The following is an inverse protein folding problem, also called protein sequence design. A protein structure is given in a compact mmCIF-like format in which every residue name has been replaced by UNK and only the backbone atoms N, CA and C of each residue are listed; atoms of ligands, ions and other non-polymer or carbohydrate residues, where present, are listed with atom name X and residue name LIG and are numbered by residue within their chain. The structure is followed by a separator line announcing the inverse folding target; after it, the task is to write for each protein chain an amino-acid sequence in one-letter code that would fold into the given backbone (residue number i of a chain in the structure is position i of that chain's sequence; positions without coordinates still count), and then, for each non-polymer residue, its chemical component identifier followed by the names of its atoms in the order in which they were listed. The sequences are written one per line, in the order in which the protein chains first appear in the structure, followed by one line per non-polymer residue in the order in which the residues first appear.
data_IF_538646969660
#
_entry.id   IF_538646969660
#
_cell.length_a   1.000
_cell.length_b   1.000
_cell.length_c   1.000
_cell.angle_alpha   90.00
_cell.angle_beta   90.00
_cell.angle_gamma   90.00
#
_symmetry.space_group_name_H-M   'P 1'
#
loop_
_entity.id
_entity.type
_entity.pdbx_description
1 polymer ?
#
# COMPACT_ATOMS: atom_id res chain seq x y z
N UNK A 1 64.23 4.68 4.38
CA UNK A 1 63.81 6.22 4.13
C UNK A 1 63.48 6.16 2.58
N UNK A 2 61.80 6.63 2.16
CA UNK A 2 61.44 7.25 1.12
C UNK A 2 60.13 7.37 1.58
N UNK A 3 59.73 8.46 1.59
CA UNK A 3 58.61 9.78 2.24
C UNK A 3 57.59 9.58 1.03
N UNK A 4 56.38 9.01 1.78
CA UNK A 4 55.08 8.97 0.72
C UNK A 4 55.06 10.60 0.80
N UNK A 5 53.97 10.92 -0.35
CA UNK A 5 53.63 12.63 -0.56
C UNK A 5 51.72 12.39 0.16
N UNK A 6 51.67 13.62 0.79
CA UNK A 6 50.44 13.86 1.37
C UNK A 6 49.56 14.28 0.18
N UNK A 7 48.74 13.90 -0.21
CA UNK A 7 47.23 14.24 -0.83
C UNK A 7 46.55 15.06 -0.19
N UNK A 8 46.50 16.30 -0.66
CA UNK A 8 45.33 17.37 -0.04
C UNK A 8 44.39 17.06 -0.54
N UNK A 9 43.45 16.90 0.15
CA UNK A 9 42.11 17.27 0.21
C UNK A 9 41.44 18.20 -0.03
N UNK A 10 40.57 18.08 -1.41
CA UNK A 10 39.85 19.42 -1.83
C UNK A 10 38.67 19.33 -1.18
N UNK A 11 38.33 20.35 -0.78
CA UNK A 11 37.13 20.45 -0.32
C UNK A 11 35.74 20.70 -1.44
N UNK A 12 34.96 19.76 -1.68
CA UNK A 12 33.63 20.52 -2.63
C UNK A 12 32.84 21.59 -1.80
N UNK A 13 33.00 22.47 -1.99
CA UNK A 13 32.24 23.29 -1.59
C UNK A 13 30.79 23.11 -2.22
N UNK A 14 29.90 23.10 -1.07
CA UNK A 14 28.39 22.66 -0.96
C UNK A 14 27.62 24.00 -1.28
N UNK A 15 26.84 24.10 -2.43
CA UNK A 15 25.76 25.47 -2.77
C UNK A 15 24.52 25.90 -1.83
N UNK A 16 24.17 27.01 -1.78
CA UNK A 16 23.57 26.93 -0.31
C UNK A 16 22.08 26.54 -1.09
N UNK A 17 21.38 25.19 -0.38
CA UNK A 17 19.90 25.05 -0.88
C UNK A 17 19.33 26.11 -0.30
N UNK A 18 19.01 26.99 -1.32
CA UNK A 18 17.30 27.95 -0.81
C UNK A 18 16.16 26.95 -0.15
N UNK A 19 15.74 27.49 0.86
CA UNK A 19 14.28 26.87 1.61
C UNK A 19 12.71 27.27 0.49
N UNK A 20 12.82 26.85 -0.51
CA UNK A 20 11.57 27.16 -1.42
C UNK A 20 10.41 27.35 0.01
N UNK A 21 10.42 28.35 0.32
CA UNK A 21 9.28 29.00 1.06
C UNK A 21 7.34 28.37 -0.05
N UNK A 22 7.23 27.64 0.07
CA UNK A 22 5.79 27.39 -0.53
C UNK A 22 4.29 27.92 0.31
N UNK A 23 4.20 29.03 0.12
CA UNK A 23 3.18 29.31 0.73
C UNK A 23 2.09 28.98 -0.16
N UNK A 24 1.42 28.26 0.41
CA UNK A 24 -0.18 27.86 0.14
C UNK A 24 -0.81 28.76 -1.72
N UNK A 25 -0.42 30.17 -1.89
CA UNK A 25 -0.87 30.42 -2.26
C UNK A 25 -0.06 30.71 -4.08
N UNK A 26 0.96 29.47 -3.90
CA UNK A 26 1.33 29.67 -5.41
C UNK A 26 0.86 28.34 -6.45
N UNK A 27 0.35 27.15 -5.24
CA UNK A 27 0.20 25.93 -5.84
C UNK A 27 -1.53 26.71 -6.26
N UNK A 28 -2.27 27.06 -6.44
CA UNK A 28 -3.43 27.75 -6.74
C UNK A 28 -3.16 28.15 -7.99
N UNK A 29 -2.07 29.16 -8.31
CA UNK A 29 -1.95 29.27 -9.80
C UNK A 29 -1.53 29.02 -11.14
N UNK A 30 -1.18 27.72 -11.37
CA UNK A 30 -0.54 26.40 -11.79
C UNK A 30 -1.80 25.94 -12.44
N UNK A 31 -3.07 25.62 -11.91
CA UNK A 31 -4.60 25.37 -12.69
C UNK A 31 -5.52 26.35 -12.47
N UNK A 32 -6.15 27.22 -12.91
CA UNK A 32 -7.38 28.54 -12.49
C UNK A 32 -8.71 27.32 -12.26
N UNK A 33 -8.89 26.49 -13.00
CA UNK A 33 -10.06 25.67 -12.94
C UNK A 33 -9.87 24.73 -11.96
N UNK A 34 -8.88 24.20 -11.16
CA UNK A 34 -9.09 23.04 -10.58
C UNK A 34 -8.66 23.31 -8.76
N UNK A 35 -9.48 25.00 -8.60
CA UNK A 35 -9.93 24.99 -7.56
C UNK A 35 -10.41 24.02 -6.28
N UNK A 36 -9.87 23.84 -5.34
CA UNK A 36 -10.21 23.15 -4.09
C UNK A 36 -11.31 22.82 -3.80
N UNK A 37 -11.85 21.28 -4.14
CA UNK A 37 -13.31 21.15 -3.88
C UNK A 37 -14.17 22.17 -3.07
N UNK A 38 -15.34 21.99 -3.33
CA UNK A 38 -16.61 22.74 -2.46
C UNK A 38 -16.65 21.19 -1.71
N UNK A 39 -16.72 21.31 -0.57
CA UNK A 39 -16.74 20.49 0.80
C UNK A 39 -16.95 18.85 0.93
N UNK A 40 -16.62 18.34 1.29
CA UNK A 40 -16.43 16.60 1.46
C UNK A 40 -18.30 16.25 1.08
N UNK A 41 -17.64 15.54 0.26
CA UNK A 41 -18.89 14.78 -0.94
C UNK A 41 -19.63 14.10 -0.29
N UNK A 42 -20.97 14.22 0.10
CA UNK A 42 -21.74 13.47 0.88
C UNK A 42 -22.27 12.47 -0.08
N UNK A 43 -22.05 11.00 0.41
CA UNK A 43 -22.75 9.81 -0.25
C UNK A 43 -23.60 9.35 0.71
N UNK A 44 -25.44 9.27 0.51
CA UNK A 44 -25.86 8.63 1.10
C UNK A 44 -26.18 7.52 0.63
N UNK A 45 -26.04 6.96 -0.32
CA UNK A 45 -26.44 5.66 -1.53
C UNK A 45 -25.34 5.48 -2.32
N UNK A 46 -26.04 4.41 -2.63
CA UNK A 46 -24.89 3.41 -3.93
C UNK A 46 -25.36 3.92 -5.39
N UNK A 47 -26.58 4.83 -4.94
CA UNK A 47 -27.34 5.65 -6.21
C UNK A 47 -26.05 7.16 -6.46
N UNK A 48 -25.78 8.06 -5.09
CA UNK A 48 -25.13 8.85 -5.17
C UNK A 48 -22.88 8.24 -5.65
N UNK A 49 -23.16 7.06 -5.44
CA UNK A 49 -21.66 7.22 -5.51
C UNK A 49 -21.71 6.22 -7.09
N UNK A 50 -22.69 5.61 -7.89
CA UNK A 50 -22.47 5.73 -9.09
C UNK A 50 -22.57 7.05 -10.00
N UNK A 51 -23.38 8.27 -9.48
CA UNK A 51 -23.35 9.13 -9.86
C UNK A 51 -22.32 10.36 -10.21
N UNK A 52 -21.48 9.79 -8.99
CA UNK A 52 -20.25 10.13 -8.53
C UNK A 52 -18.84 9.59 -9.69
N UNK A 53 -19.28 8.15 -9.48
CA UNK A 53 -18.10 7.01 -10.49
C UNK A 53 -18.33 7.76 -12.45
N UNK A 54 -20.04 8.29 -12.38
CA UNK A 54 -20.20 8.77 -13.98
C UNK A 54 -19.50 9.88 -14.32
N UNK A 55 -19.50 10.99 -13.20
CA UNK A 55 -18.80 12.31 -13.17
C UNK A 55 -17.06 12.35 -13.21
N UNK A 56 -16.80 10.85 -12.72
CA UNK A 56 -15.13 10.57 -12.71
C UNK A 56 -15.12 10.51 -14.36
N UNK A 57 -15.71 9.65 -15.04
CA UNK A 57 -15.59 8.89 -16.22
C UNK A 57 -16.29 10.54 -17.51
N UNK A 58 -17.03 11.21 -17.04
CA UNK A 58 -17.05 12.51 -18.03
C UNK A 58 -15.88 13.41 -17.70
N UNK A 59 -15.10 13.16 -16.64
CA UNK A 59 -13.74 13.97 -16.44
C UNK A 59 -13.03 13.05 -17.34
N UNK A 60 -12.87 12.16 -16.86
CA UNK A 60 -11.63 11.08 -17.83
C UNK A 60 -12.07 11.04 -19.17
N UNK A 61 -12.83 11.47 -19.94
CA UNK A 61 -13.48 11.29 -21.30
C UNK A 61 -13.17 12.90 -21.49
N UNK A 62 -12.58 13.78 -21.19
CA UNK A 62 -11.66 15.01 -21.72
C UNK A 62 -10.50 14.69 -21.89
N UNK A 63 -9.52 13.27 -21.74
CA UNK A 63 -8.35 13.32 -22.37
C UNK A 63 -7.39 14.05 -20.76
N UNK A 64 -7.56 14.97 -19.93
CA UNK A 64 -6.52 15.81 -18.99
C UNK A 64 -5.61 15.02 -18.25
N UNK A 65 -6.31 13.83 -17.55
CA UNK A 65 -5.21 12.72 -17.25
C UNK A 65 -4.29 11.73 -18.28
N UNK A 66 -4.55 11.60 -19.20
CA UNK A 66 -3.59 10.58 -20.33
C UNK A 66 -2.30 11.80 -20.53
N UNK A 67 -2.17 12.99 -20.33
CA UNK A 67 -0.89 13.41 -20.32
C UNK A 67 0.05 13.71 -19.43
N UNK A 68 0.80 12.90 -20.10
CA UNK A 68 2.01 12.24 -19.06
C UNK A 68 2.80 13.23 -18.00
N UNK A 69 3.08 14.89 -18.73
CA UNK A 69 3.28 16.39 -17.60
C UNK A 69 1.90 15.80 -16.47
N UNK A 70 0.66 16.15 -16.57
CA UNK A 70 -0.58 16.01 -15.87
C UNK A 70 0.34 15.22 -14.96
N UNK A 71 0.13 14.07 -14.64
CA UNK A 71 0.30 12.65 -13.98
C UNK A 71 1.66 13.22 -13.06
N UNK A 72 2.56 13.57 -13.91
CA UNK A 72 3.78 13.50 -13.14
C UNK A 72 3.70 14.78 -11.91
N UNK A 73 2.81 15.90 -12.59
CA UNK A 73 2.97 17.02 -11.75
C UNK A 73 1.89 16.77 -10.15
N UNK A 74 0.50 15.46 -10.65
CA UNK A 74 -0.08 15.05 -9.37
C UNK A 74 0.51 13.98 -8.60
N UNK A 75 1.45 13.48 -8.92
CA UNK A 75 2.39 12.43 -8.25
C UNK A 75 3.52 13.40 -7.21
N UNK A 76 4.25 14.53 -7.80
CA UNK A 76 4.74 15.77 -7.26
C UNK A 76 3.96 16.40 -6.11
N UNK A 77 2.51 16.73 -6.38
CA UNK A 77 1.74 17.15 -5.36
C UNK A 77 1.33 16.60 -4.17
N UNK A 78 1.21 15.13 -4.63
CA UNK A 78 0.91 14.14 -3.86
C UNK A 78 2.13 13.84 -2.80
N UNK A 79 3.53 13.65 -3.04
CA UNK A 79 4.66 13.49 -2.19
C UNK A 79 5.03 14.80 -1.72
N UNK A 80 4.71 15.80 -1.73
CA UNK A 80 5.13 17.29 -1.50
C UNK A 80 4.07 17.26 -0.19
N UNK A 81 2.28 16.78 -0.12
CA UNK A 81 1.83 16.89 0.60
C UNK A 81 2.17 15.67 1.86
N UNK A 82 2.49 14.38 1.62
CA UNK A 82 3.00 13.36 2.41
C UNK A 82 4.09 13.87 3.34
N UNK A 83 4.99 14.49 2.44
CA UNK A 83 6.18 15.00 3.05
C UNK A 83 5.82 16.42 4.22
N UNK A 84 4.91 17.10 3.70
CA UNK A 84 4.28 18.35 4.96
C UNK A 84 3.68 17.99 6.04
N UNK A 85 3.00 16.68 5.99
CA UNK A 85 1.77 15.18 7.06
C UNK A 85 2.46 14.63 7.28
N UNK A 86 3.85 14.18 7.17
CA UNK A 86 4.15 13.21 7.54
C UNK A 86 4.10 12.53 9.27
N UNK A 87 4.16 13.89 10.19
CA UNK A 87 3.91 13.58 11.44
C UNK A 87 2.51 13.37 11.97
N UNK A 88 1.56 13.91 10.96
CA UNK A 88 -0.04 13.37 10.99
C UNK A 88 -0.33 11.99 10.79
N UNK A 89 0.40 11.28 9.61
CA UNK A 89 0.52 10.32 8.80
C UNK A 89 1.25 9.31 9.69
N UNK A 90 1.92 9.59 10.80
CA UNK A 90 3.13 8.49 11.76
C UNK A 90 2.14 8.85 12.52
N UNK A 91 1.27 9.68 13.09
CA UNK A 91 0.78 10.09 14.98
C UNK A 91 -1.15 9.40 14.29
N UNK A 92 -1.24 8.68 13.27
CA UNK A 92 -2.53 8.21 12.94
C UNK A 92 -2.04 6.54 13.09
N UNK A 93 -0.92 6.19 12.07
CA UNK A 93 -0.78 5.30 12.50
C UNK A 93 -0.59 4.10 13.86
N UNK A 94 0.11 5.12 14.86
CA UNK A 94 0.36 5.23 16.06
C UNK A 94 -0.97 4.88 16.69
N UNK A 95 -2.11 5.96 16.72
CA UNK A 95 -3.38 5.75 17.13
C UNK A 95 -4.18 4.18 16.74
N UNK A 96 -3.74 3.75 15.58
CA UNK A 96 -5.19 2.79 15.20
C UNK A 96 -4.04 1.82 15.14
N UNK A 97 -2.68 1.34 15.17
CA UNK A 97 -1.83 0.05 15.16
C UNK A 97 -1.15 0.26 16.51
N UNK A 98 -0.76 1.20 17.07
CA UNK A 98 0.33 1.40 17.97
C UNK A 98 1.74 1.30 17.35
N UNK A 99 1.51 1.55 15.83
CA UNK A 99 3.23 1.47 15.49
C UNK A 99 3.97 2.62 15.38
N UNK A 100 5.25 2.38 16.23
CA UNK A 100 6.46 3.30 16.07
C UNK A 100 6.65 4.26 15.25
N UNK A 101 6.95 5.32 15.30
CA UNK A 101 6.99 6.06 14.08
C UNK A 101 8.61 5.56 12.57
N UNK A 102 9.47 4.96 13.50
CA UNK A 102 10.42 4.27 12.68
C UNK A 102 9.85 2.88 11.91
N UNK A 103 8.61 2.23 12.67
CA UNK A 103 7.83 1.06 11.93
C UNK A 103 6.88 1.79 10.42
N UNK A 104 6.45 2.99 11.43
CA UNK A 104 5.13 3.46 10.51
C UNK A 104 5.92 3.98 9.04
N UNK A 105 7.29 4.63 9.15
CA UNK A 105 8.12 5.27 8.59
C UNK A 105 8.22 4.29 7.57
N UNK A 106 9.01 2.79 7.63
CA UNK A 106 9.64 1.96 7.20
C UNK A 106 8.88 0.91 6.21
N UNK A 107 7.88 0.35 6.82
CA UNK A 107 6.63 0.24 6.16
C UNK A 107 5.72 0.43 5.21
N UNK A 108 5.23 1.40 5.53
CA UNK A 108 4.34 2.29 5.05
C UNK A 108 4.68 3.78 4.11
N UNK A 109 5.34 4.36 4.71
CA UNK A 109 5.03 6.03 4.18
C UNK A 109 6.46 5.87 3.29
N UNK A 110 7.48 5.00 3.93
CA UNK A 110 9.06 5.07 3.27
C UNK A 110 8.46 4.32 1.34
N UNK A 111 8.05 3.40 1.59
CA UNK A 111 7.57 3.01 0.21
C UNK A 111 6.41 3.53 -0.59
N UNK A 112 5.68 4.01 -0.05
CA UNK A 112 5.17 5.40 -0.89
C UNK A 112 5.92 6.06 -1.69
N UNK A 113 6.90 6.92 -0.64
CA UNK A 113 7.80 7.46 -1.63
C UNK A 113 8.62 7.11 -2.40
N UNK A 114 9.18 5.64 -2.13
CA UNK A 114 9.72 4.79 -3.11
C UNK A 114 9.10 4.56 -4.68
N UNK A 115 7.96 4.29 -4.07
CA UNK A 115 6.68 3.73 -5.60
C UNK A 115 6.54 5.11 -6.13
N UNK A 116 6.46 6.59 -5.77
CA UNK A 116 6.30 7.84 -6.50
C UNK A 116 7.80 8.20 -7.22
N UNK A 117 8.59 7.76 -6.57
CA UNK A 117 10.31 8.29 -7.28
C UNK A 117 10.79 7.41 -8.41
N UNK A 118 9.81 5.89 -8.34
CA UNK A 118 9.99 4.97 -9.21
C UNK A 118 8.92 5.64 -10.28
N UNK A 119 7.73 5.73 -9.78
CA UNK A 119 6.93 6.45 -11.01
C UNK A 119 6.95 7.47 -12.10
N UNK A 120 7.69 8.50 -11.17
CA UNK A 120 8.36 9.55 -11.69
C UNK A 120 9.61 9.43 -12.46
N UNK A 121 10.41 8.68 -12.26
CA UNK A 121 11.65 8.20 -13.34
C UNK A 121 10.87 7.37 -14.65
N UNK A 122 10.29 6.81 -14.49
CA UNK A 122 9.98 5.54 -15.78
C UNK A 122 8.77 6.39 -16.64
N UNK A 123 7.65 7.06 -15.91
CA UNK A 123 6.87 7.18 -16.33
C UNK A 123 6.59 8.01 -18.27
N UNK A 124 7.95 8.54 -18.18
CA UNK A 124 7.77 8.83 -19.44
C UNK A 124 8.17 7.57 -20.51
N UNK A 125 8.38 6.91 -20.08
CA UNK A 125 9.10 5.81 -21.22
C UNK A 125 8.15 4.57 -21.06
N UNK A 126 7.29 4.25 -19.86
CA UNK A 126 6.24 3.26 -19.63
C UNK A 126 4.85 3.63 -20.17
N UNK A 127 4.51 4.85 -20.58
CA UNK A 127 3.54 5.72 -21.48
C UNK A 127 3.88 5.59 -22.59
N UNK A 128 4.72 5.48 -23.61
CA UNK A 128 5.33 5.46 -24.70
C UNK A 128 4.95 4.24 -25.61
N UNK A 129 4.09 4.63 -26.59
CA UNK A 129 3.77 3.82 -27.70
C UNK A 129 4.83 2.63 -28.10
N UNK A 130 4.99 1.47 -28.27
CA UNK A 130 6.32 0.71 -28.80
C UNK A 130 5.87 -0.16 -29.75
N UNK A 131 7.13 -0.47 -30.80
CA UNK A 131 6.65 -1.15 -31.84
C UNK A 131 6.65 -2.91 -31.50
N UNK A 132 5.90 -3.42 -32.15
CA UNK A 132 6.56 -5.20 -31.91
C UNK A 132 6.19 -5.42 -33.09
N UNK A 133 6.82 -7.34 -33.70
CA UNK A 133 6.83 -8.08 -34.85
C UNK A 133 5.67 -7.46 -35.16
N UNK A 134 5.73 -7.19 -36.78
CA UNK A 134 4.17 -7.48 -37.84
C UNK A 134 4.71 -8.79 -38.57
N UNK A 135 3.71 -9.66 -38.56
CA UNK A 135 3.92 -11.28 -39.64
C UNK A 135 3.47 -10.54 -40.95
N UNK A 136 4.72 -10.97 -41.39
CA UNK A 136 4.87 -11.01 -43.28
C UNK A 136 3.83 -10.80 -44.08
N UNK A 137 2.34 -11.67 -43.51
CA UNK A 137 1.84 -11.62 -44.02
C UNK A 137 0.59 -10.09 -44.29
N UNK A 138 1.16 -9.26 -43.53
CA UNK A 138 0.40 -7.73 -43.48
C UNK A 138 1.77 -7.04 -43.70
N UNK A 139 2.63 -7.46 -44.56
CA UNK A 139 3.22 -6.58 -45.49
C UNK A 139 2.38 -5.21 -46.12
N UNK A 140 2.88 -4.23 -46.07
CA UNK A 140 4.18 -3.58 -45.64
C UNK A 140 3.30 -2.54 -44.45
N UNK A 141 2.46 -3.10 -43.53
CA UNK A 141 2.23 -2.86 -42.31
C UNK A 141 2.77 -2.70 -40.93
N UNK A 142 2.94 -1.92 -40.19
CA UNK A 142 3.03 -2.03 -38.92
C UNK A 142 2.60 -1.76 -37.51
N UNK A 143 2.86 -3.10 -36.64
CA UNK A 143 2.48 -2.83 -35.65
C UNK A 143 2.38 -2.39 -34.69
N UNK A 144 1.89 -1.70 -33.35
CA UNK A 144 2.20 -0.77 -32.06
C UNK A 144 1.41 -1.74 -31.20
N UNK A 145 1.75 -0.91 -29.79
CA UNK A 145 1.23 -1.58 -28.81
C UNK A 145 1.28 -0.27 -28.11
N UNK A 146 -0.07 0.50 -28.03
CA UNK A 146 -0.26 1.40 -26.84
C UNK A 146 -1.04 1.54 -25.33
N UNK A 147 0.07 1.85 -24.43
CA UNK A 147 -0.71 2.07 -23.33
C UNK A 147 -1.76 2.94 -23.11
N UNK A 148 -2.67 1.89 -21.91
CA UNK A 148 -4.31 3.04 -22.34
C UNK A 148 -4.40 2.93 -20.42
N UNK A 149 -5.04 3.48 -19.92
CA UNK A 149 -5.31 4.02 -18.77
C UNK A 149 -7.02 3.10 -18.97
N UNK A 150 -7.50 2.64 -17.72
CA UNK A 150 -9.04 1.99 -17.48
C UNK A 150 -9.65 2.82 -17.65
N UNK A 151 -9.41 4.07 -17.00
CA UNK A 151 -10.55 4.91 -16.58
C UNK A 151 -11.15 4.84 -15.35
N UNK A 152 -11.48 4.98 -14.55
CA UNK A 152 -12.26 4.60 -12.72
C UNK A 152 -11.96 3.73 -12.52
N UNK A 153 -10.55 3.50 -11.50
CA UNK A 153 -9.68 2.95 -10.64
C UNK A 153 -10.27 2.60 -9.60
N UNK A 154 -11.46 1.78 -8.94
CA UNK A 154 -11.59 1.39 -7.60
C UNK A 154 -10.51 0.84 -6.83
N UNK A 155 -9.74 1.69 -5.55
CA UNK A 155 -8.45 1.05 -4.92
C UNK A 155 -9.37 0.93 -3.50
N UNK A 156 -9.64 -0.54 -3.23
CA UNK A 156 -10.33 -0.84 -1.60
C UNK A 156 -9.07 -1.81 -1.41
N UNK A 157 -8.51 -1.30 0.06
CA UNK A 157 -7.55 -1.29 0.80
C UNK A 157 -7.68 -1.75 2.53
N UNK A 158 -6.66 -2.35 2.80
CA UNK A 158 -6.90 -3.02 4.05
C UNK A 158 -6.62 -2.14 5.86
N UNK A 159 -6.60 -2.99 6.70
CA UNK A 159 -6.40 -2.06 7.83
C UNK A 159 -4.44 -2.32 8.71
N UNK A 160 -4.38 -3.52 7.93
CA UNK A 160 -2.72 -3.56 8.40
C UNK A 160 -1.79 -2.97 8.33
N UNK A 161 -1.81 -2.21 6.55
CA UNK A 161 -0.55 -1.44 6.62
C UNK A 161 -1.53 -0.04 5.54
N UNK A 162 -2.23 0.30 6.53
CA UNK A 162 -3.64 1.27 5.51
C UNK A 162 -3.09 2.47 5.13
N UNK A 163 -1.34 3.11 4.67
CA UNK A 163 -1.06 4.31 4.40
C UNK A 163 -0.26 3.08 3.34
N UNK A 164 0.34 2.36 3.08
CA UNK A 164 1.26 1.71 2.06
C UNK A 164 0.16 0.70 0.78
N UNK A 165 -0.80 0.23 1.20
CA UNK A 165 -1.51 -0.74 0.94
C UNK A 165 -2.62 0.38 0.44
N UNK A 166 -3.09 1.59 0.82
CA UNK A 166 -3.70 2.47 0.26
C UNK A 166 -3.00 3.03 -1.06
N UNK A 167 -2.19 3.78 -0.35
CA UNK A 167 -0.97 4.61 -1.69
C UNK A 167 -0.30 4.15 -2.66
N UNK A 168 0.22 2.83 -2.43
CA UNK A 168 1.14 2.11 -3.78
C UNK A 168 0.06 1.90 -4.82
N UNK A 169 -1.29 1.39 -4.62
CA UNK A 169 -1.63 1.35 -5.89
C UNK A 169 -2.50 2.49 -6.57
N UNK A 170 -2.62 3.75 -5.75
CA UNK A 170 -3.15 4.67 -5.97
C UNK A 170 -1.98 5.40 -6.69
N UNK A 171 -1.22 5.46 -6.48
CA UNK A 171 0.39 6.17 -6.92
C UNK A 171 -0.23 5.61 -8.50
N UNK A 172 0.16 4.14 -8.27
CA UNK A 172 0.44 3.31 -9.80
C UNK A 172 -0.95 4.01 -10.59
N UNK A 173 -2.40 3.68 -10.37
CA UNK A 173 -3.19 4.22 -10.62
C UNK A 173 -3.35 5.44 -11.40
N UNK A 174 -2.91 7.06 -10.59
CA UNK A 174 -2.76 7.76 -10.78
C UNK A 174 -1.09 7.75 -12.44
N UNK A 175 -0.42 7.34 -11.89
CA UNK A 175 0.88 7.02 -13.00
C UNK A 175 0.28 6.66 -14.18
N UNK A 176 -0.34 5.88 -14.09
CA UNK A 176 -1.52 4.77 -15.25
C UNK A 176 -1.93 5.92 -16.11
N UNK A 177 -2.81 7.13 -15.25
CA UNK A 177 -3.82 7.72 -16.22
C UNK A 177 -4.90 8.05 -15.58
N UNK A 178 -5.41 6.97 -14.72
CA UNK A 178 -6.79 6.76 -14.13
C UNK A 178 -7.88 7.85 -13.30
N UNK A 179 -8.94 8.28 -13.58
CA UNK A 179 -9.63 8.85 -11.79
C UNK A 179 -9.20 7.54 -10.57
N UNK A 180 -9.63 7.74 -9.58
CA UNK A 180 -9.41 7.39 -8.79
C UNK A 180 -10.68 7.30 -7.65
N UNK A 181 -10.92 6.15 -7.30
CA UNK A 181 -12.13 5.98 -6.15
C UNK A 181 -11.24 5.39 -4.95
N UNK A 182 -10.29 5.72 -3.69
CA UNK A 182 -9.97 5.47 -2.69
C UNK A 182 -11.03 4.94 -1.99
N UNK A 183 -10.63 3.49 -1.18
CA UNK A 183 -12.09 3.44 -0.13
C UNK A 183 -10.91 2.33 0.85
N UNK A 184 -10.23 3.34 2.03
CA UNK A 184 -9.21 2.74 3.22
C UNK A 184 -10.32 1.67 3.52
N UNK A 185 -9.98 1.28 4.36
CA UNK A 185 -10.15 0.25 6.12
C UNK A 185 -11.12 0.88 7.18
N UNK A 186 -12.12 1.14 6.94
CA UNK A 186 -12.85 1.92 8.05
C UNK A 186 -12.35 1.33 9.58
N UNK A 187 -11.48 0.48 9.68
CA UNK A 187 -10.51 -0.56 11.33
C UNK A 187 -9.76 0.12 11.09
N UNK A 188 -9.34 0.83 10.53
CA UNK A 188 -7.92 1.79 10.78
C UNK A 188 -8.32 3.22 10.44
N UNK A 189 -9.22 3.84 11.52
CA UNK A 189 -10.29 4.84 11.41
C UNK A 189 -9.44 6.38 11.87
N UNK A 190 -8.20 6.29 11.91
CA UNK A 190 -7.32 7.40 12.39
C UNK A 190 -7.17 7.56 10.88
N UNK A 191 -6.58 7.01 10.09
CA UNK A 191 -5.50 6.80 8.93
C UNK A 191 -6.48 7.09 7.76
N UNK A 192 -7.85 6.27 7.94
CA UNK A 192 -8.60 6.28 6.88
C UNK A 192 -8.92 7.96 6.76
N UNK A 193 -9.29 8.97 7.92
CA UNK A 193 -9.79 10.74 8.40
C UNK A 193 -8.37 10.93 7.50
N UNK A 194 -6.99 10.88 7.56
CA UNK A 194 -5.83 11.31 6.75
C UNK A 194 -6.12 11.03 5.85
N UNK A 195 -6.11 10.35 4.86
CA UNK A 195 -6.47 9.56 3.70
C UNK A 195 -7.73 10.31 2.80
N UNK A 196 -8.50 10.94 3.66
CA UNK A 196 -9.83 11.68 2.78
C UNK A 196 -9.41 13.50 3.12
N UNK A 197 -9.06 13.87 4.33
CA UNK A 197 -8.54 15.13 3.95
C UNK A 197 -7.64 15.03 2.92
N UNK A 198 -6.42 14.44 2.57
CA UNK A 198 -5.48 14.08 1.62
C UNK A 198 -5.55 14.33 0.07
N UNK A 199 -7.04 13.59 0.01
CA UNK A 199 -7.88 13.16 -1.08
C UNK A 199 -8.47 14.87 -1.98
N UNK A 200 -9.16 15.54 -0.36
CA UNK A 200 -9.83 16.65 -0.37
C UNK A 200 -9.20 17.75 -0.81
N UNK A 201 -8.15 17.72 0.09
CA UNK A 201 -6.80 19.03 -0.59
C UNK A 201 -6.31 18.92 -1.58
N UNK A 202 -6.26 18.02 -2.34
CA UNK A 202 -5.24 17.12 -3.21
C UNK A 202 -6.25 17.62 -4.87
N UNK A 203 -7.20 17.07 -5.02
CA UNK A 203 -7.55 16.73 -6.11
C UNK A 203 -9.24 17.24 -5.96
N UNK A 204 -9.88 17.25 -6.95
CA UNK A 204 -11.45 17.57 -7.23
C UNK A 204 -11.96 16.52 -7.07
N UNK A 205 -13.19 16.01 -6.48
CA UNK A 205 -14.00 15.02 -6.44
C UNK A 205 -13.99 14.09 -7.79
N UNK A 206 -14.04 14.93 -9.16
CA UNK A 206 -14.22 14.50 -10.03
C UNK A 206 -13.27 13.32 -10.91
N UNK A 207 -11.90 13.87 -10.08
CA UNK A 207 -11.08 13.39 -10.63
C UNK A 207 -10.25 12.13 -9.65
N UNK A 208 -10.52 12.81 -8.39
CA UNK A 208 -10.12 11.36 -7.13
C UNK A 208 -11.46 11.56 -5.96
N UNK A 209 -11.80 10.38 -5.58
CA UNK A 209 -12.81 10.71 -4.57
C UNK A 209 -12.45 9.23 -3.54
N UNK A 210 -12.22 10.27 -2.73
CA UNK A 210 -12.22 8.98 -1.36
C UNK A 210 -13.03 8.63 -0.12
N UNK A 211 -14.03 7.47 -0.15
CA UNK A 211 -14.99 7.12 0.10
C UNK A 211 -14.95 6.59 1.32
N UNK A 212 -15.76 7.09 3.04
CA UNK A 212 -15.39 6.18 3.82
C UNK A 212 -16.54 5.83 4.48
N UNK A 213 -16.33 5.23 5.56
CA UNK A 213 -17.45 4.47 6.31
C UNK A 213 -17.47 3.05 6.46
N UNK A 214 -18.65 2.69 6.99
CA UNK A 214 -18.78 0.93 7.18
C UNK A 214 -20.21 0.56 5.90
N UNK A 215 -21.00 1.82 5.94
CA UNK A 215 -21.92 1.22 4.90
C UNK A 215 -21.44 1.17 3.22
N UNK A 216 -20.60 1.71 3.12
CA UNK A 216 -20.17 2.13 1.91
C UNK A 216 -19.00 0.87 1.47
N UNK A 217 -19.60 -0.36 1.79
CA UNK A 217 -18.85 -1.50 1.38
C UNK A 217 -20.03 -2.50 0.72
N UNK A 218 -20.96 -2.02 1.04
CA UNK A 218 -22.36 -2.35 0.23
C UNK A 218 -22.52 -1.98 -1.15
N UNK A 219 -22.17 -0.71 -1.12
CA UNK A 219 -22.47 0.50 -2.11
C UNK A 219 -21.64 0.08 -3.37
N UNK A 220 -20.24 -0.40 -3.23
CA UNK A 220 -19.31 -0.41 -3.85
C UNK A 220 -19.76 -2.09 -4.70
N UNK A 221 -20.36 -2.94 -3.93
CA UNK A 221 -20.91 -4.13 -4.98
C UNK A 221 -22.00 -3.45 -5.75
N UNK A 222 -22.65 -2.70 -5.49
CA UNK A 222 -23.71 -2.46 -6.15
C UNK A 222 -23.25 -1.22 -7.63
N UNK A 223 -22.36 -1.06 -7.26
CA UNK A 223 -21.51 0.20 -8.42
C UNK A 223 -20.67 -0.54 -9.50
N UNK A 224 -20.70 0.47 -10.57
CA UNK A 224 -19.86 -0.25 -12.14
C UNK A 224 -18.47 0.69 -12.30
N UNK A 225 -17.15 0.41 -11.97
CA UNK A 225 -16.11 1.38 -12.04
C UNK A 225 -15.59 -0.10 -12.97
N UNK A 226 -14.28 1.01 -13.78
CA UNK A 226 -13.31 0.08 -14.66
C UNK A 226 -12.49 -0.76 -14.58
N UNK A 227 -11.94 -0.74 -13.17
CA UNK A 227 -10.76 -1.47 -12.82
C UNK A 227 -11.09 -1.49 -11.26
N UNK A 228 -11.06 -2.86 -10.57
CA UNK A 228 -11.12 -2.93 -8.90
C UNK A 228 -10.01 -3.68 -8.80
N UNK A 229 -9.16 -2.95 -7.77
CA UNK A 229 -7.34 -3.27 -6.63
C UNK A 229 -7.84 -3.88 -5.50
N UNK A 230 -8.30 -4.50 -5.07
CA UNK A 230 -8.43 -5.15 -3.92
C UNK A 230 -7.70 -6.11 -3.00
N UNK A 231 -7.17 -4.93 -1.96
CA UNK A 231 -6.47 -6.06 -0.64
C UNK A 231 -7.04 -6.40 0.12
N UNK A 232 -7.26 -7.49 1.12
CA UNK A 232 -7.97 -8.19 2.28
C UNK A 232 -8.36 -9.41 2.02
N UNK A 233 -9.22 -10.30 2.98
CA UNK A 233 -9.97 -11.10 2.81
C UNK A 233 -10.31 -11.95 1.89
N UNK A 234 -10.03 -13.14 1.59
CA UNK A 234 -10.51 -14.31 0.74
C UNK A 234 -11.95 -14.19 0.50
N UNK A 235 -12.62 -14.02 1.04
CA UNK A 235 -14.04 -14.24 1.69
C UNK A 235 -14.56 -12.92 0.77
N UNK A 236 -14.34 -11.88 1.09
CA UNK A 236 -14.62 -10.74 0.43
C UNK A 236 -14.36 -10.27 -1.18
N UNK A 237 -12.57 -10.64 -1.32
CA UNK A 237 -12.14 -11.45 -2.72
C UNK A 237 -13.50 -11.75 -3.62
N UNK A 238 -13.89 -12.99 -3.10
CA UNK A 238 -14.90 -13.98 -4.06
C UNK A 238 -15.98 -12.90 -4.45
N UNK A 239 -16.51 -12.33 -3.16
CA UNK A 239 -17.53 -11.59 -3.71
C UNK A 239 -17.44 -10.31 -4.44
N UNK A 240 -16.87 -9.53 -4.42
CA UNK A 240 -15.95 -8.48 -5.53
C UNK A 240 -15.41 -9.13 -6.96
N UNK A 241 -15.13 -10.60 -6.85
CA UNK A 241 -14.58 -10.51 -8.27
C UNK A 241 -16.33 -11.51 -9.09
N UNK A 242 -16.87 -11.75 -8.14
CA UNK A 242 -18.18 -12.17 -8.43
C UNK A 242 -19.00 -10.85 -9.11
N UNK A 243 -19.01 -9.86 -8.32
CA UNK A 243 -19.52 -8.66 -8.93
C UNK A 243 -18.86 -7.97 -10.44
N UNK A 244 -17.69 -8.45 -10.14
CA UNK A 244 -16.89 -7.70 -11.70
C UNK A 244 -17.31 -8.85 -12.62
N UNK A 245 -16.89 -9.54 -12.37
CA UNK A 245 -17.58 -10.50 -13.03
C UNK A 245 -18.69 -10.39 -14.03
N UNK A 246 -19.94 -10.00 -13.32
CA UNK A 246 -21.28 -9.63 -13.80
C UNK A 246 -20.73 -8.53 -15.05
N UNK A 247 -20.21 -7.50 -14.52
CA UNK A 247 -20.14 -6.31 -15.22
C UNK A 247 -18.68 -5.96 -16.39
N UNK A 248 -17.94 -7.83 -16.14
CA UNK A 248 -16.89 -7.62 -17.02
C UNK A 248 -15.54 -6.73 -17.00
N UNK A 249 -15.39 -6.32 -15.54
CA UNK A 249 -14.72 -5.17 -14.55
C UNK A 249 -13.59 -5.75 -14.77
N UNK A 250 -12.48 -5.19 -14.69
CA UNK A 250 -11.21 -6.02 -14.39
C UNK A 250 -10.60 -6.07 -12.87
N UNK A 251 -10.52 -7.10 -12.39
CA UNK A 251 -9.83 -7.00 -10.84
C UNK A 251 -8.67 -7.63 -10.64
N UNK A 252 -8.19 -6.77 -9.73
CA UNK A 252 -6.59 -7.17 -9.06
C UNK A 252 -6.85 -7.75 -7.27
N UNK A 253 -6.81 -8.61 -6.84
CA UNK A 253 -6.92 -9.79 -5.87
C UNK A 253 -5.75 -9.48 -4.98
N UNK A 254 -5.41 -8.86 -4.01
CA UNK A 254 -4.10 -9.46 -2.74
C UNK A 254 -4.88 -9.81 -1.70
N UNK A 255 -4.57 -10.88 -1.45
CA UNK A 255 -5.08 -11.77 -0.53
C UNK A 255 -4.41 -12.43 0.85
N UNK A 256 -5.25 -12.94 1.71
CA UNK A 256 -4.35 -13.15 2.58
C UNK A 256 -3.27 -14.35 2.41
N UNK A 257 -2.51 -15.31 3.46
CA UNK A 257 -1.82 -16.39 3.10
C UNK A 257 -1.64 -16.50 4.27
N UNK A 258 -1.14 -18.44 4.25
CA UNK A 258 -0.27 -18.88 5.07
C UNK A 258 1.02 -19.05 4.68
N UNK A 259 2.34 -18.45 4.96
CA UNK A 259 3.32 -18.68 4.59
C UNK A 259 4.33 -19.30 5.08
N UNK A 260 4.64 -20.55 4.14
CA UNK A 260 5.51 -21.68 5.04
C UNK A 260 7.10 -20.82 4.59
N UNK A 261 7.64 -21.38 5.97
CA UNK A 261 9.20 -20.93 6.24
C UNK A 261 10.34 -22.31 6.68
N UNK A 262 10.90 -22.52 5.63
CA UNK A 262 11.98 -23.62 5.72
C UNK A 262 13.18 -23.17 6.21
N UNK A 263 13.81 -24.02 6.87
CA UNK A 263 15.16 -24.18 8.00
C UNK A 263 15.59 -25.51 7.82
N UNK A 264 16.65 -25.68 7.16
CA UNK A 264 17.47 -26.59 6.40
C UNK A 264 18.50 -26.99 7.87
N UNK A 265 19.34 -27.44 7.71
CA UNK A 265 20.22 -28.21 8.11
C UNK A 265 21.35 -27.38 7.86
N UNK A 266 21.11 -26.79 7.14
CA UNK A 266 22.73 -26.24 6.48
C UNK A 266 22.30 -24.47 6.45
N UNK A 267 21.38 -24.35 7.07
CA UNK A 267 20.96 -23.07 7.30
C UNK A 267 21.49 -22.70 8.29
N UNK A 268 22.07 -20.89 8.59
CA UNK A 268 23.15 -20.51 9.59
C UNK A 268 22.09 -20.21 10.70
N UNK A 269 21.38 -20.97 11.39
CA UNK A 269 20.43 -20.78 12.41
C UNK A 269 20.39 -19.35 13.25
N UNK A 270 21.22 -19.19 14.32
CA UNK A 270 21.24 -17.41 15.02
C UNK A 270 21.08 -16.91 13.43
N UNK A 271 21.07 -16.49 12.58
CA UNK A 271 20.85 -15.55 11.02
C UNK A 271 19.38 -15.76 10.97
N UNK A 272 18.84 -17.00 10.79
CA UNK A 272 17.66 -17.61 10.42
C UNK A 272 16.68 -16.93 11.32
N UNK A 273 16.83 -17.35 12.92
CA UNK A 273 15.85 -16.90 13.88
C UNK A 273 15.78 -15.58 14.14
N UNK A 274 17.24 -14.42 13.84
CA UNK A 274 16.49 -13.05 13.73
C UNK A 274 15.63 -12.86 12.75
N UNK A 275 16.08 -13.25 11.36
CA UNK A 275 14.90 -12.72 10.19
C UNK A 275 13.39 -13.36 10.40
N UNK A 276 13.44 -14.55 10.97
CA UNK A 276 12.15 -15.08 11.15
C UNK A 276 11.26 -13.88 12.11
N UNK A 277 12.23 -13.64 13.40
CA UNK A 277 11.57 -13.39 14.57
C UNK A 277 10.98 -11.65 14.12
N UNK A 278 12.00 -11.15 13.02
CA UNK A 278 11.64 -9.64 12.90
C UNK A 278 10.96 -9.71 11.73
N UNK A 279 10.72 -10.84 11.05
CA UNK A 279 9.59 -10.57 9.94
C UNK A 279 8.05 -11.39 10.58
N UNK A 280 7.86 -11.86 11.59
CA UNK A 280 6.79 -12.16 12.74
C UNK A 280 6.47 -10.84 13.55
N UNK A 281 7.71 -10.45 13.86
CA UNK A 281 6.96 -9.05 15.14
C UNK A 281 6.85 -7.96 14.16
N UNK A 282 7.06 -7.49 13.11
CA UNK A 282 6.61 -6.34 12.30
C UNK A 282 5.14 -6.18 12.11
N UNK A 283 4.36 -5.09 12.59
CA UNK A 283 3.15 -5.24 12.73
C UNK A 283 1.91 -6.31 13.73
N UNK A 284 3.33 -6.78 14.75
CA UNK A 284 2.52 -7.75 15.41
C UNK A 284 2.02 -8.44 14.78
N UNK A 285 2.64 -9.55 13.74
CA UNK A 285 2.03 -10.40 12.64
C UNK A 285 0.92 -9.98 12.11
N UNK A 286 0.33 -9.32 11.69
CA UNK A 286 -0.63 -8.69 10.94
C UNK A 286 -0.21 -8.15 9.32
N UNK A 287 0.69 -9.33 9.20
CA UNK A 287 1.20 -9.31 7.91
C UNK A 287 1.26 -10.39 6.77
N UNK A 288 0.33 -9.90 5.67
CA UNK A 288 -0.42 -11.21 4.61
C UNK A 288 1.29 -12.38 4.27
N UNK A 289 2.10 -11.65 4.10
CA UNK A 289 3.88 -12.15 4.05
C UNK A 289 4.34 -12.87 4.93
N UNK A 290 4.37 -12.23 6.11
CA UNK A 290 4.66 -12.75 7.30
C UNK A 290 4.39 -14.17 7.62
N UNK A 291 6.15 -14.86 8.21
CA UNK A 291 6.10 -16.44 8.12
C UNK A 291 4.88 -16.63 8.84
N UNK A 292 4.20 -17.52 8.50
CA UNK A 292 3.80 -18.35 9.43
C UNK A 292 3.65 -19.51 10.33
N UNK A 293 4.17 -20.08 9.41
CA UNK A 293 4.82 -21.52 10.28
C UNK A 293 5.67 -22.17 9.18
N UNK A 294 6.89 -22.67 10.53
CA UNK A 294 7.98 -23.02 10.17
C UNK A 294 7.95 -24.97 9.70
N UNK A 295 8.78 -25.28 8.79
CA UNK A 295 9.04 -26.47 8.23
C UNK A 295 10.54 -26.50 8.79
N UNK A 296 10.98 -27.41 10.14
CA UNK A 296 12.49 -27.10 10.31
C UNK A 296 12.68 -28.78 10.09
N UNK A 297 14.26 -29.11 9.70
CA UNK A 297 14.74 -29.90 9.70
C UNK A 297 15.10 -30.30 11.23
N UNK A 298 15.05 -31.50 11.40
CA UNK A 298 14.61 -31.95 13.05
C UNK A 298 16.32 -31.82 14.10
N UNK A 299 17.24 -31.89 12.99
CA UNK A 299 18.42 -31.67 14.27
C UNK A 299 18.68 -29.96 14.14
N UNK A 300 18.13 -29.41 14.07
CA UNK A 300 17.95 -28.54 14.27
C UNK A 300 16.97 -27.47 15.01
N UNK A 301 15.99 -27.82 15.16
CA UNK A 301 14.88 -27.45 15.65
C UNK A 301 15.07 -27.08 17.13
N UNK A 302 15.48 -27.87 17.99
CA UNK A 302 16.06 -27.09 19.48
C UNK A 302 16.93 -26.25 19.25
N UNK A 303 17.86 -26.12 18.48
CA UNK A 303 18.66 -24.62 18.19
C UNK A 303 17.58 -23.39 17.80
N UNK A 304 16.85 -23.78 16.67
CA UNK A 304 16.09 -22.51 16.40
C UNK A 304 15.23 -22.02 17.39
N UNK A 305 14.78 -23.02 18.39
CA UNK A 305 13.39 -22.29 19.22
C UNK A 305 14.31 -22.01 20.35
N UNK A 306 15.34 -22.05 21.01
CA UNK A 306 16.38 -21.37 21.79
C UNK A 306 16.85 -20.25 20.89
N UNK A 307 17.42 -19.96 19.76
CA UNK A 307 17.84 -18.85 19.18
C UNK A 307 16.85 -18.18 18.56
N UNK A 308 15.39 -18.28 18.28
CA UNK A 308 14.16 -17.15 18.10
C UNK A 308 13.79 -16.70 19.56
N UNK A 309 13.88 -17.68 20.81
CA UNK A 309 13.67 -17.22 22.01
C UNK A 309 14.56 -15.81 22.36
N UNK A 310 16.02 -16.29 22.19
CA UNK A 310 17.09 -14.99 22.53
C UNK A 310 16.72 -13.93 21.30
N UNK A 311 16.14 -13.99 20.02
CA UNK A 311 15.74 -13.02 19.25
C UNK A 311 14.67 -11.91 19.44
N UNK A 312 13.73 -12.64 20.57
CA UNK A 312 12.30 -12.23 20.33
C UNK A 312 12.84 -11.17 21.66
N UNK A 313 13.56 -11.99 22.34
CA UNK A 313 13.94 -11.23 24.08
C UNK A 313 15.61 -9.85 23.37
N UNK A 314 15.68 -10.00 22.34
CA UNK A 314 16.70 -8.80 21.98
C UNK A 314 15.87 -7.85 21.25
N UNK A 315 14.87 -7.44 20.81
CA UNK A 315 14.27 -6.64 20.11
C UNK A 315 13.32 -5.97 20.85
N UNK A 316 12.22 -6.92 21.69
CA UNK A 316 11.34 -6.21 22.89
C UNK A 316 11.89 -6.61 24.09
N UNK A 317 12.70 -7.32 24.39
CA UNK A 317 13.00 -7.28 26.07
C UNK A 317 12.02 -8.56 26.81
N UNK A 318 12.28 -8.24 28.37
CA UNK A 318 11.25 -9.60 28.66
C UNK A 318 10.30 -8.82 28.69
N UNK A 319 9.19 -8.07 28.83
CA UNK A 319 8.21 -7.74 28.83
C UNK A 319 7.65 -6.82 27.61
N UNK A 320 7.06 -7.57 26.59
CA UNK A 320 6.66 -7.45 25.34
C UNK A 320 5.43 -6.64 25.15
N UNK A 321 4.58 -7.21 25.99
CA UNK A 321 3.01 -6.70 26.05
C UNK A 321 3.17 -4.92 25.92
N UNK A 322 4.36 -4.33 27.09
CA UNK A 322 4.28 -3.06 28.06
C UNK A 322 5.72 -2.34 27.19
N UNK A 323 5.85 -2.75 25.66
CA UNK A 323 6.93 -2.03 25.13
C UNK A 323 6.09 -1.28 24.05
N UNK A 324 6.67 0.32 24.15
CA UNK A 324 5.72 0.98 23.28
C UNK A 324 5.99 0.98 21.96
N UNK A 325 7.06 0.28 21.46
CA UNK A 325 7.73 -0.12 19.67
C UNK A 325 6.93 -1.56 19.43
N UNK A 326 6.04 -1.76 20.26
CA UNK A 326 5.87 -3.17 19.80
C UNK A 326 4.45 -3.01 19.16
N UNK A 327 3.59 -3.39 17.93
CA UNK A 327 2.68 -2.59 17.35
C UNK A 327 1.44 -3.29 17.90
N UNK A 328 -0.13 -3.61 18.29
CA UNK A 328 -1.19 -3.95 18.89
C UNK A 328 -1.98 -4.33 17.90
N UNK A 329 -3.02 -5.59 18.27
CA UNK A 329 -3.78 -6.18 16.78
C UNK A 329 -4.66 -4.21 17.14
N UNK A 330 -5.32 -4.36 15.73
CA UNK A 330 -6.42 -3.30 14.92
C UNK A 330 -7.69 -3.54 15.81
N UNK A 331 -8.39 -4.65 16.54
CA UNK A 331 -9.06 -4.47 16.85
C UNK A 331 -9.82 -5.19 17.79
N UNK A 332 -10.40 -5.66 18.88
CA UNK A 332 -11.22 -6.49 19.58
C UNK A 332 -11.22 -7.71 18.87
N UNK A 333 -11.97 -7.50 17.98
CA UNK A 333 -12.83 -8.58 16.83
C UNK A 333 -11.31 -9.32 16.49
N UNK A 334 -10.31 -9.19 15.78
CA UNK A 334 -9.19 -9.68 15.57
C UNK A 334 -8.83 -10.36 16.53
N UNK A 335 -8.40 -9.70 17.74
CA UNK A 335 -7.86 -10.15 18.86
C UNK A 335 -8.49 -11.77 19.42
N UNK A 336 -9.82 -11.59 19.55
CA UNK A 336 -10.87 -12.72 19.72
C UNK A 336 -10.74 -13.83 19.10
N UNK A 337 -10.41 -13.34 17.48
CA UNK A 337 -10.67 -14.66 16.70
C UNK A 337 -9.29 -15.06 16.60
N UNK A 338 -7.95 -14.62 17.13
CA UNK A 338 -6.80 -15.33 17.29
C UNK A 338 -7.00 -16.01 18.60
N UNK A 339 -7.21 -15.41 19.94
CA UNK A 339 -7.72 -16.37 20.94
C UNK A 339 -8.51 -17.82 20.85
N UNK A 340 -9.47 -17.28 19.82
CA UNK A 340 -9.91 -18.77 19.46
C UNK A 340 -9.34 -19.88 18.64
N UNK A 341 -8.71 -18.99 17.82
CA UNK A 341 -7.54 -20.35 16.97
C UNK A 341 -6.99 -20.93 18.18
N UNK A 342 -6.10 -20.14 18.73
CA UNK A 342 -5.26 -21.06 19.99
C UNK A 342 -5.86 -22.02 20.72
N UNK A 343 -7.22 -21.55 21.16
CA UNK A 343 -8.01 -22.16 21.82
C UNK A 343 -8.24 -23.50 21.79
N UNK A 344 -8.58 -23.26 20.15
CA UNK A 344 -9.15 -24.50 19.43
C UNK A 344 -7.79 -25.75 19.40
N UNK A 345 -6.87 -25.10 18.96
CA UNK A 345 -5.61 -25.70 18.75
C UNK A 345 -5.22 -26.55 19.96
N UNK A 346 -5.19 -26.17 21.09
CA UNK A 346 -4.79 -26.69 22.40
C UNK A 346 -5.72 -27.47 23.07
N UNK A 347 -7.05 -26.87 22.96
CA UNK A 347 -8.22 -27.78 23.85
C UNK A 347 -9.17 -28.43 22.34
N UNK A 348 -9.31 -28.00 21.71
CA UNK A 348 -9.99 -28.69 20.47
C UNK A 348 -10.04 -29.14 19.54
N UNK A 349 -8.24 -29.76 18.85
CA UNK A 349 -7.95 -29.94 17.87
C UNK A 349 -8.39 -31.24 17.94
N UNK A 350 -8.96 -31.98 17.04
CA UNK A 350 -8.76 -33.70 16.91
C UNK A 350 -8.02 -33.82 15.42
N UNK A 351 -6.41 -33.80 15.77
CA UNK A 351 -5.53 -34.57 14.88
C UNK A 351 -5.44 -35.76 14.63
N UNK A 352 -5.82 -36.55 13.75
CA UNK A 352 -5.53 -38.09 13.90
C UNK A 352 -4.14 -37.99 13.03
N UNK A 353 -3.80 -39.52 13.15
CA UNK A 353 -2.19 -39.13 12.92
C UNK A 353 -1.92 -39.14 11.72
N UNK A 354 -2.68 -39.05 10.86
CA UNK A 354 -2.60 -38.53 8.93
C UNK A 354 -2.22 -37.39 9.31
N UNK A 355 -2.68 -36.09 10.08
CA UNK A 355 -2.47 -35.02 10.21
C UNK A 355 -1.18 -33.85 10.66
N UNK A 356 -0.64 -34.92 11.24
CA UNK A 356 0.98 -34.96 11.70
C UNK A 356 1.74 -34.91 10.58
N UNK A 357 1.98 -33.92 9.79
CA UNK A 357 3.27 -33.81 9.25
C UNK A 357 3.96 -33.15 9.23
#
# INVERSE_FOLDING_TARGET
MATAPKQTAKQAASAPETPLSATSANVANILPDYATGAGALKLESAVDLQAQIDAMRAFFKTGATQEVNFRLQQLTRLKSWLKLHEAKVLDALEKDLGKCAYEGYMCELGLVYDEINMMKKHLRKWARPYSVPTPLAHFPATSKVYPVPFGVAAVLSPWNYPINLSLVPFVDALAAGNCILLKPSHSASATDKVLAEMCDELFPARYITCIHGSHVNDWLLEVNVDKMFFTGSQNVGREIMGVCAQNLTDVTLELGGMSPCFVDCFADIPIAAERIAWGKCLNSGQTCVAPDYLLVHESVADQLVWELNKAFKKYFGNDILNNPEYPHMISKHHFDRVCGSVSYTHLRAHETGRNLV
#
